data_IF_563013417392
#
_entry.id   IF_563013417392
#
_cell.length_a   1.000
_cell.length_b   1.000
_cell.length_c   1.000
_cell.angle_alpha   90.00
_cell.angle_beta   90.00
_cell.angle_gamma   90.00
#
_symmetry.space_group_name_H-M   'P 1'
#
loop_
_entity.id
_entity.type
_entity.pdbx_description
1 polymer ?
#
# COMPACT_ATOMS: atom_id res chain seq x y z
N UNK A 1 13.61 23.16 -11.94
CA UNK A 1 12.65 22.35 -11.78
C UNK A 1 11.28 23.19 -11.42
N UNK A 2 10.16 23.44 -11.96
CA UNK A 2 8.88 24.09 -12.03
C UNK A 2 8.11 23.38 -11.57
N UNK A 3 7.88 22.80 -10.64
CA UNK A 3 6.97 21.99 -9.94
C UNK A 3 7.03 21.76 -8.51
N UNK A 4 7.33 22.73 -7.39
CA UNK A 4 7.68 22.47 -6.13
C UNK A 4 5.96 21.51 -5.11
N UNK A 5 6.08 21.32 -4.78
CA UNK A 5 4.96 20.47 -3.81
C UNK A 5 5.84 20.18 -2.25
N UNK A 6 5.03 20.85 -0.98
CA UNK A 6 5.63 20.55 0.10
C UNK A 6 4.44 19.67 0.99
N UNK A 7 5.07 18.74 2.01
CA UNK A 7 4.21 18.18 2.69
C UNK A 7 4.72 17.67 3.81
N UNK A 8 4.30 17.22 4.77
CA UNK A 8 4.83 17.10 5.76
C UNK A 8 4.86 15.44 6.81
N UNK A 9 5.71 14.94 6.92
CA UNK A 9 5.00 13.56 7.13
C UNK A 9 6.05 13.16 8.42
N UNK A 10 5.60 12.97 9.57
CA UNK A 10 5.97 12.36 11.28
C UNK A 10 6.67 13.32 11.79
N UNK A 11 6.05 14.93 10.93
CA UNK A 11 6.98 16.16 11.64
C UNK A 11 8.19 16.73 10.85
N UNK A 12 8.40 15.95 9.76
CA UNK A 12 9.27 16.38 8.47
C UNK A 12 9.05 17.15 7.69
N UNK A 13 9.61 18.01 7.16
CA UNK A 13 9.06 18.49 5.58
C UNK A 13 9.26 17.86 4.60
N UNK A 14 9.16 17.80 3.63
CA UNK A 14 9.61 16.93 2.56
C UNK A 14 9.47 18.52 0.94
N UNK A 15 10.18 18.89 0.71
CA UNK A 15 10.19 19.79 -0.45
C UNK A 15 10.86 18.68 -1.78
N UNK A 16 9.12 18.46 -2.84
CA UNK A 16 9.61 17.73 -3.98
C UNK A 16 9.57 18.23 -4.58
N UNK A 17 9.81 18.11 -6.33
CA UNK A 17 9.99 18.61 -7.67
C UNK A 17 10.10 17.59 -8.63
N UNK A 18 9.23 17.58 -9.81
CA UNK A 18 8.83 16.40 -10.47
C UNK A 18 8.98 15.13 -9.48
N UNK A 19 9.96 14.49 -9.85
CA UNK A 19 10.15 13.11 -9.17
C UNK A 19 11.25 13.31 -7.88
N UNK A 20 11.76 14.25 -7.62
CA UNK A 20 12.98 14.21 -6.94
C UNK A 20 12.31 14.87 -5.56
N UNK A 21 12.95 15.08 -3.94
CA UNK A 21 12.46 15.49 -2.92
C UNK A 21 13.95 15.79 -2.03
N UNK A 22 14.00 16.15 -1.37
CA UNK A 22 14.43 16.83 -0.36
C UNK A 22 14.20 16.37 1.28
N UNK A 23 14.91 16.59 2.40
CA UNK A 23 14.06 16.85 3.77
C UNK A 23 14.72 17.56 4.64
N UNK A 24 13.60 18.46 5.54
CA UNK A 24 14.38 19.41 6.22
C UNK A 24 13.41 19.32 7.58
N UNK A 25 13.75 19.37 8.73
CA UNK A 25 12.91 20.10 10.03
C UNK A 25 12.66 21.26 10.33
N UNK A 26 13.09 22.09 9.51
CA UNK A 26 12.38 23.45 9.14
C UNK A 26 12.07 23.75 8.40
N UNK A 27 10.93 24.88 8.05
CA UNK A 27 9.83 25.06 6.76
C UNK A 27 10.81 26.17 5.66
N UNK A 28 11.82 26.82 6.18
CA UNK A 28 12.72 27.45 5.10
C UNK A 28 13.99 26.96 5.01
N UNK A 29 14.43 25.30 5.52
CA UNK A 29 15.89 24.85 5.45
C UNK A 29 16.50 24.88 6.39
N UNK A 30 18.13 24.20 6.13
CA UNK A 30 18.24 24.16 4.71
C UNK A 30 17.73 22.28 4.41
N UNK A 31 17.42 22.00 3.27
CA UNK A 31 16.76 21.05 2.47
C UNK A 31 17.95 20.22 2.30
N UNK A 32 17.72 19.04 2.47
CA UNK A 32 18.83 17.99 2.22
C UNK A 32 18.31 17.21 1.00
N UNK A 33 19.09 17.22 -0.12
CA UNK A 33 18.45 15.93 -0.72
C UNK A 33 18.43 14.55 -0.93
N UNK A 34 17.71 13.72 -0.83
CA UNK A 34 17.62 12.94 -0.14
C UNK A 34 17.63 11.93 -1.69
N UNK A 35 16.29 11.89 -2.52
CA UNK A 35 16.66 11.14 -3.42
C UNK A 35 15.67 11.20 -4.58
N UNK A 36 15.16 10.35 -5.96
CA UNK A 36 14.36 10.09 -6.47
C UNK A 36 13.34 9.92 -5.81
N UNK A 37 11.69 9.78 -6.05
CA UNK A 37 10.58 8.85 -5.30
C UNK A 37 10.51 7.25 -6.46
N UNK A 38 11.36 7.64 -7.45
CA UNK A 38 10.82 6.51 -8.50
C UNK A 38 12.37 6.19 -8.99
N UNK A 39 12.31 4.77 -9.27
CA UNK A 39 13.75 4.03 -9.60
C UNK A 39 13.32 3.31 -10.64
N UNK A 40 14.69 2.43 -11.44
CA UNK A 40 14.58 1.31 -12.25
C UNK A 40 13.33 -0.11 -11.59
N UNK A 41 13.52 0.26 -9.99
CA UNK A 41 12.46 -1.29 -9.37
C UNK A 41 11.08 -0.45 -9.50
N UNK A 42 10.75 0.63 -10.03
CA UNK A 42 9.46 0.90 -9.88
C UNK A 42 8.56 0.62 -11.08
N UNK A 43 9.28 0.28 -12.10
CA UNK A 43 8.33 0.17 -13.59
C UNK A 43 7.93 -1.70 -13.89
N UNK A 44 6.85 -1.99 -13.84
CA UNK A 44 6.52 -3.13 -14.25
C UNK A 44 6.49 -2.72 -16.15
N UNK A 45 6.67 -4.38 -16.77
CA UNK A 45 6.64 -4.47 -18.01
C UNK A 45 5.79 -3.26 -18.29
N UNK A 46 6.35 -2.47 -19.75
CA UNK A 46 5.52 -1.92 -20.32
C UNK A 46 5.31 -0.66 -19.89
N UNK A 47 6.47 0.10 -18.65
CA UNK A 47 5.87 1.18 -17.76
C UNK A 47 6.70 1.57 -18.02
N UNK A 48 7.97 1.55 -18.56
CA UNK A 48 9.02 2.63 -18.10
C UNK A 48 9.18 3.51 -19.43
N UNK A 49 8.62 3.24 -20.71
CA UNK A 49 9.07 4.06 -21.86
C UNK A 49 7.13 4.31 -22.55
N UNK A 50 7.00 5.35 -23.65
CA UNK A 50 7.92 6.38 -23.84
C UNK A 50 8.01 6.96 -22.75
N UNK A 51 8.95 8.25 -22.80
CA UNK A 51 9.95 9.26 -21.72
C UNK A 51 10.01 10.61 -22.57
N UNK A 52 9.84 11.73 -21.70
CA UNK A 52 10.23 13.14 -22.60
C UNK A 52 10.83 13.73 -21.30
N UNK A 53 11.74 14.69 -21.39
CA UNK A 53 12.60 14.75 -22.72
C UNK A 53 13.79 13.72 -22.47
N UNK A 54 14.46 13.60 -21.41
CA UNK A 54 15.22 12.45 -21.21
C UNK A 54 15.18 11.80 -19.99
N UNK A 55 14.60 10.77 -19.87
CA UNK A 55 14.33 9.28 -19.64
C UNK A 55 13.55 9.93 -18.41
N UNK A 56 12.75 8.90 -17.69
CA UNK A 56 11.37 8.42 -16.62
C UNK A 56 12.16 9.94 -15.51
N UNK A 57 13.02 9.77 -15.14
CA UNK A 57 13.23 11.14 -14.24
C UNK A 57 12.98 12.37 -14.51
N UNK A 58 12.16 12.48 -15.47
CA UNK A 58 11.92 14.09 -16.54
C UNK A 58 10.41 13.92 -16.85
N UNK A 59 10.41 15.39 -16.64
CA UNK A 59 8.86 15.21 -17.31
C UNK A 59 7.50 15.25 -16.26
N UNK A 60 7.16 14.41 -15.51
CA UNK A 60 6.82 14.12 -14.25
C UNK A 60 6.16 15.56 -13.43
N UNK A 61 5.10 15.66 -13.44
CA UNK A 61 4.36 16.40 -12.32
C UNK A 61 3.97 15.64 -11.47
N UNK A 62 3.92 15.90 -10.07
CA UNK A 62 2.83 15.59 -9.42
C UNK A 62 3.00 16.21 -7.61
N UNK A 63 2.36 15.21 -6.61
CA UNK A 63 2.15 15.87 -5.47
C UNK A 63 1.76 15.15 -4.80
N UNK A 64 2.47 14.71 -3.04
CA UNK A 64 1.67 13.93 -2.38
C UNK A 64 0.83 14.53 -1.50
N UNK A 65 -0.57 13.03 -1.09
CA UNK A 65 -1.52 13.84 -0.11
C UNK A 65 -1.30 12.63 0.65
N UNK A 66 -2.26 12.66 1.56
CA UNK A 66 -2.57 11.49 2.36
C UNK A 66 -3.59 11.75 2.22
N UNK A 67 -4.87 9.91 2.25
CA UNK A 67 -6.25 10.16 2.64
C UNK A 67 -6.34 8.87 2.81
N UNK A 68 -7.18 8.98 4.01
CA UNK A 68 -7.53 7.09 4.62
C UNK A 68 -6.62 6.69 5.24
N UNK A 69 -5.98 7.16 5.86
CA UNK A 69 -4.60 6.72 6.60
C UNK A 69 -3.59 6.32 5.52
N UNK A 70 -3.49 6.68 4.18
CA UNK A 70 -2.91 6.13 3.07
C UNK A 70 -1.85 7.54 2.49
N UNK A 71 -1.00 7.01 2.01
CA UNK A 71 0.05 8.28 1.57
C UNK A 71 -0.04 7.77 -0.19
N UNK A 72 -0.27 8.69 -0.65
CA UNK A 72 -0.12 8.87 -2.48
C UNK A 72 0.40 9.36 -3.03
N UNK A 73 1.12 9.13 -4.28
CA UNK A 73 1.42 10.07 -5.15
C UNK A 73 1.17 10.10 -6.41
N UNK A 74 0.33 11.35 -6.48
CA UNK A 74 -0.47 11.75 -8.08
C UNK A 74 0.43 12.50 -8.93
N UNK A 75 0.72 11.72 -9.55
CA UNK A 75 1.66 12.21 -10.92
C UNK A 75 1.07 12.14 -12.67
N UNK A 76 1.12 12.99 -13.55
CA UNK A 76 1.27 12.79 -14.57
C UNK A 76 2.36 11.75 -15.06
N UNK A 77 1.46 11.01 -16.30
CA UNK A 77 2.89 9.81 -17.01
C UNK A 77 2.33 9.66 -18.24
N UNK A 78 3.31 9.58 -19.31
CA UNK A 78 2.94 9.37 -20.78
C UNK A 78 3.35 7.73 -21.27
N UNK A 79 3.76 7.43 -20.30
CA UNK A 79 4.43 5.50 -20.68
C UNK A 79 3.08 5.10 -21.39
N UNK A 80 1.81 5.52 -21.40
CA UNK A 80 0.53 4.75 -21.55
C UNK A 80 -0.17 5.60 -22.69
N UNK A 81 0.74 7.01 -23.30
CA UNK A 81 0.20 7.35 -24.02
C UNK A 81 0.25 7.56 -25.36
N UNK A 82 1.96 7.27 -25.47
CA UNK A 82 3.05 6.92 -26.36
C UNK A 82 3.01 8.55 -27.37
N UNK A 83 2.37 9.56 -26.88
CA UNK A 83 2.63 10.65 -27.40
C UNK A 83 3.43 11.60 -26.48
N UNK A 84 4.12 12.42 -26.85
CA UNK A 84 4.88 13.66 -26.51
C UNK A 84 4.13 15.03 -25.64
N UNK A 85 2.82 15.12 -26.09
CA UNK A 85 2.24 15.90 -25.58
C UNK A 85 0.76 16.15 -24.66
N UNK A 86 0.84 14.56 -24.47
CA UNK A 86 -0.54 14.35 -23.97
C UNK A 86 -0.24 13.30 -22.70
N UNK A 87 -0.10 13.45 -21.44
CA UNK A 87 -0.26 13.06 -20.16
C UNK A 87 -1.03 12.62 -19.62
N UNK A 88 -1.07 11.23 -18.98
CA UNK A 88 -2.48 10.77 -18.14
C UNK A 88 -2.26 11.20 -16.77
N UNK A 89 -2.82 10.68 -15.70
CA UNK A 89 -2.76 10.90 -14.59
C UNK A 89 -2.90 9.32 -13.71
N UNK A 90 -1.45 9.59 -13.03
CA UNK A 90 -1.46 8.13 -12.27
C UNK A 90 -1.52 8.68 -10.81
N UNK A 91 -2.19 7.01 -10.58
CA UNK A 91 -1.39 7.72 -8.81
C UNK A 91 -0.62 5.72 -8.35
N UNK A 92 -0.29 5.98 -7.19
CA UNK A 92 0.69 5.37 -6.32
C UNK A 92 0.69 5.49 -5.17
N UNK A 93 0.52 4.20 -4.71
CA UNK A 93 0.80 4.33 -2.76
C UNK A 93 2.68 4.85 -2.71
N UNK A 94 2.44 5.19 -1.77
CA UNK A 94 3.80 5.97 -1.08
C UNK A 94 4.13 5.34 0.41
N UNK A 95 5.16 4.72 0.10
CA UNK A 95 5.33 4.14 1.77
C UNK A 95 6.99 4.77 2.50
N UNK A 96 6.83 5.68 3.32
CA UNK A 96 7.69 5.69 4.19
C UNK A 96 8.82 4.82 4.98
N UNK A 97 10.11 4.87 4.71
CA UNK A 97 10.84 3.90 5.43
C UNK A 97 10.62 4.09 6.77
N UNK A 98 11.68 4.00 7.70
CA UNK A 98 11.46 4.54 9.40
C UNK A 98 12.37 5.19 9.35
N UNK A 99 13.51 5.84 8.47
CA UNK A 99 14.43 7.04 8.45
C UNK A 99 13.87 8.21 7.88
N UNK A 100 12.28 8.07 7.61
CA UNK A 100 11.70 8.67 6.79
C UNK A 100 11.43 8.72 5.09
N UNK A 101 12.63 8.27 4.93
CA UNK A 101 13.04 8.24 3.32
C UNK A 101 11.76 7.94 2.54
N UNK A 102 11.37 8.29 1.24
CA UNK A 102 10.46 7.92 0.50
C UNK A 102 10.97 6.49 -0.04
N UNK A 103 10.42 5.10 -0.12
CA UNK A 103 10.53 3.97 -0.64
C UNK A 103 10.05 4.18 -2.25
N UNK A 104 11.12 3.38 -3.12
CA UNK A 104 10.43 3.53 -4.52
C UNK A 104 8.86 3.04 -4.89
N UNK A 105 8.35 4.22 -5.78
CA UNK A 105 6.99 3.83 -5.87
C UNK A 105 6.44 3.00 -6.98
N UNK A 106 5.73 1.98 -6.75
CA UNK A 106 5.05 1.21 -8.33
C UNK A 106 4.35 2.15 -9.15
N UNK A 107 4.91 1.90 -10.43
CA UNK A 107 4.42 2.42 -11.74
C UNK A 107 4.08 1.18 -12.49
N UNK A 108 2.48 1.77 -12.57
CA UNK A 108 1.75 -0.14 -13.33
C UNK A 108 0.19 0.39 -13.52
N UNK A 109 -0.56 -0.55 -14.25
CA UNK A 109 -1.73 -0.60 -14.75
C UNK A 109 -2.66 -0.66 -13.54
N UNK A 110 -2.54 -0.72 -12.37
CA UNK A 110 -3.11 -1.45 -11.28
C UNK A 110 -3.61 -0.04 -10.75
N UNK A 111 -2.61 0.84 -10.64
CA UNK A 111 -2.57 1.87 -9.53
C UNK A 111 -2.55 1.53 -8.29
N UNK A 112 -3.56 2.12 -7.86
CA UNK A 112 -4.18 1.99 -5.98
C UNK A 112 -5.87 1.94 -6.23
N UNK A 113 -6.41 1.07 -4.94
CA UNK A 113 -7.78 0.73 -4.99
C UNK A 113 -7.91 -0.40 -5.67
N UNK A 114 -7.26 -1.09 -6.29
CA UNK A 114 -7.94 -2.25 -6.94
C UNK A 114 -6.99 -3.26 -6.94
N UNK A 115 -7.37 -4.18 -6.45
CA UNK A 115 -6.79 -5.68 -6.97
C UNK A 115 -6.86 -6.47 -7.99
N UNK A 116 -6.36 -7.64 -8.02
CA UNK A 116 -6.41 -9.10 -8.85
C UNK A 116 -5.73 -9.91 -8.01
N UNK A 117 -7.01 -10.54 -7.75
CA UNK A 117 -6.58 -12.49 -6.76
C UNK A 117 -5.95 -12.98 -8.02
N UNK A 118 -5.89 -13.00 -8.78
CA UNK A 118 -5.17 -13.96 -9.73
C UNK A 118 -3.52 -13.89 -9.88
N UNK A 119 -3.27 -12.39 -9.82
CA UNK A 119 -1.53 -11.62 -9.73
C UNK A 119 -1.04 -11.93 -8.56
N UNK A 120 -1.13 -12.87 -7.58
CA UNK A 120 -0.76 -13.27 -6.41
C UNK A 120 -1.09 -12.37 -5.55
N UNK A 121 -0.28 -12.53 -4.04
CA UNK A 121 -0.56 -11.98 -3.15
C UNK A 121 -0.66 -10.37 -3.21
N UNK A 122 -1.53 -10.11 -2.57
CA UNK A 122 -2.09 -8.13 -1.90
C UNK A 122 -1.35 -8.10 -0.74
N UNK A 123 -0.30 -7.23 -0.46
CA UNK A 123 0.33 -6.75 0.12
C UNK A 123 -0.58 -5.95 1.11
N UNK A 124 -0.65 -5.93 2.46
CA UNK A 124 -1.40 -5.49 3.55
C UNK A 124 -0.95 -3.99 3.47
N UNK A 125 -0.23 -3.21 3.47
CA UNK A 125 0.64 -2.13 3.65
C UNK A 125 -0.54 -1.44 2.52
N UNK A 126 -0.83 -2.10 1.31
CA UNK A 126 -1.36 -1.46 -0.15
C UNK A 126 -2.83 -1.35 0.15
N UNK A 127 -3.14 -0.75 0.98
CA UNK A 127 -4.46 -0.70 1.64
C UNK A 127 -5.51 0.65 1.23
N UNK A 128 -6.61 0.85 1.14
CA UNK A 128 -6.96 2.03 0.44
C UNK A 128 -7.86 2.70 1.29
N UNK A 129 -8.13 1.92 2.50
CA UNK A 129 -8.79 2.82 3.88
C UNK A 129 -7.92 1.85 4.99
N UNK A 130 -7.54 2.35 6.38
CA UNK A 130 -7.22 1.52 7.59
C UNK A 130 -7.47 2.79 8.49
N UNK A 131 -7.83 2.03 10.05
CA UNK A 131 -8.23 2.80 10.99
C UNK A 131 -6.37 3.35 11.52
N UNK A 132 -6.32 3.35 12.88
CA UNK A 132 -5.25 4.10 13.40
C UNK A 132 -3.88 2.57 13.42
N UNK A 133 -3.64 2.45 12.30
CA UNK A 133 -2.45 1.15 11.92
C UNK A 133 -1.09 1.77 11.73
N UNK A 134 -0.62 1.16 11.76
CA UNK A 134 1.37 1.63 11.23
C UNK A 134 2.06 0.68 10.44
N UNK A 135 1.99 1.39 9.54
CA UNK A 135 3.14 0.38 7.94
C UNK A 135 4.50 0.47 8.78
N UNK A 136 5.22 -0.80 8.96
CA UNK A 136 6.73 -0.97 9.41
C UNK A 136 7.56 -1.04 8.24
N UNK A 137 8.58 -0.88 8.07
CA UNK A 137 9.53 -1.59 7.08
C UNK A 137 10.56 -2.90 7.54
N UNK A 138 10.09 -3.85 6.74
CA UNK A 138 11.10 -5.28 7.11
C UNK A 138 12.27 -4.96 6.97
N UNK A 139 13.57 -6.04 7.71
CA UNK A 139 14.41 -5.52 6.99
C UNK A 139 14.83 -6.16 5.98
N UNK A 140 14.40 -7.39 5.51
CA UNK A 140 14.40 -7.70 3.72
C UNK A 140 14.11 -6.55 2.83
N UNK A 141 13.25 -5.63 3.14
CA UNK A 141 12.59 -4.57 2.01
C UNK A 141 11.40 -4.57 2.21
N UNK A 142 10.69 -3.91 2.03
CA UNK A 142 8.70 -3.88 1.74
C UNK A 142 8.65 -3.51 3.08
N UNK A 143 7.33 -4.03 3.44
CA UNK A 143 6.33 -3.35 4.29
C UNK A 143 5.51 -4.59 4.95
N UNK A 144 5.24 -4.23 6.35
CA UNK A 144 3.77 -4.72 6.75
C UNK A 144 2.94 -4.09 7.35
N UNK A 145 1.62 -4.44 8.27
CA UNK A 145 0.96 -3.97 8.87
C UNK A 145 1.16 -4.09 10.23
N UNK A 146 1.21 -3.49 11.68
CA UNK A 146 1.83 -3.56 13.04
C UNK A 146 0.77 -2.81 13.28
N UNK A 147 0.68 -2.86 15.15
CA UNK A 147 -0.12 -2.08 15.89
C UNK A 147 -1.15 -2.27 15.55
N UNK A 148 -2.10 -3.27 15.29
CA UNK A 148 -3.59 -3.68 15.38
C UNK A 148 -3.94 -3.91 16.49
N UNK A 149 -5.07 -3.01 16.64
CA UNK A 149 -5.69 -3.32 18.14
C UNK A 149 -6.99 -3.74 17.79
N UNK A 150 -8.01 -4.29 18.92
CA UNK A 150 -9.05 -4.50 18.80
C UNK A 150 -9.93 -3.64 18.49
N UNK A 151 -10.89 -3.34 16.76
CA UNK A 151 -11.30 -3.22 16.33
C UNK A 151 -10.86 -2.27 14.93
N UNK A 152 -9.64 -2.15 14.73
CA UNK A 152 -8.70 -1.50 13.68
C UNK A 152 -9.44 -2.52 12.59
N UNK A 153 -9.11 -1.78 11.46
CA UNK A 153 -9.50 -2.57 10.08
C UNK A 153 -8.63 -2.20 9.03
N UNK A 154 -8.60 -2.46 7.72
CA UNK A 154 -7.96 -2.48 6.71
C UNK A 154 -9.20 -2.94 5.19
N UNK A 155 -9.12 -1.69 4.36
CA UNK A 155 -10.15 -2.29 3.53
C UNK A 155 -9.11 -2.35 2.08
N UNK A 156 -9.48 -2.71 1.37
CA UNK A 156 -9.42 -3.40 -0.07
C UNK A 156 -10.47 -3.24 -1.36
N UNK A 157 -10.42 -2.37 -1.77
CA UNK A 157 -11.62 -1.64 -2.95
C UNK A 157 -11.72 -2.57 -4.21
N UNK A 158 -12.23 -3.14 -4.82
CA UNK A 158 -12.46 -3.68 -6.28
C UNK A 158 -11.44 -4.84 -6.45
N UNK A 159 -11.76 -5.77 -5.46
CA UNK A 159 -10.67 -7.00 -5.77
C UNK A 159 -11.52 -7.58 -6.90
N UNK A 160 -10.74 -7.93 -7.98
CA UNK A 160 -10.82 -8.93 -9.25
C UNK A 160 -10.61 -10.36 -8.87
N UNK A 161 -11.34 -10.84 -9.65
CA UNK A 161 -10.97 -12.76 -9.88
C UNK A 161 -10.92 -13.52 -8.89
N UNK A 162 -12.10 -13.15 -8.14
CA UNK A 162 -12.82 -14.04 -6.70
C UNK A 162 -13.72 -14.88 -7.03
N UNK A 163 -14.14 -15.08 -8.59
CA UNK A 163 -15.59 -16.03 -8.42
C UNK A 163 -14.84 -17.58 -8.56
N UNK A 164 -13.54 -18.31 -8.74
CA UNK A 164 -13.05 -19.28 -8.74
C UNK A 164 -12.49 -19.68 -7.48
N UNK A 165 -12.44 -18.64 -6.41
CA UNK A 165 -11.54 -18.53 -5.38
C UNK A 165 -12.65 -19.44 -4.48
N UNK A 166 -11.86 -20.45 -3.68
CA UNK A 166 -12.79 -21.26 -2.43
C UNK A 166 -11.35 -21.07 -1.72
N UNK A 167 -10.09 -20.23 -1.23
CA UNK A 167 -9.58 -20.45 0.18
C UNK A 167 -9.12 -19.06 -0.07
N UNK A 168 -8.71 -18.30 1.12
CA UNK A 168 -7.60 -17.44 1.38
C UNK A 168 -6.50 -18.01 2.11
N UNK A 169 -5.69 -17.05 1.74
CA UNK A 169 -4.02 -17.34 2.88
C UNK A 169 -3.71 -15.75 3.25
N UNK A 170 -3.79 -15.69 4.74
CA UNK A 170 -2.86 -15.04 4.75
C UNK A 170 -1.51 -15.02 5.74
N UNK A 171 -0.55 -13.91 5.10
CA UNK A 171 0.41 -14.25 5.52
C UNK A 171 1.16 -13.19 6.77
N UNK A 172 0.60 -13.48 8.27
CA UNK A 172 1.21 -12.98 9.04
C UNK A 172 1.59 -13.43 10.26
N UNK A 173 1.88 -12.47 11.50
CA UNK A 173 2.32 -13.31 12.89
C UNK A 173 1.60 -12.72 13.85
N UNK A 174 0.51 -13.77 14.26
CA UNK A 174 -0.43 -13.76 15.06
C UNK A 174 0.36 -13.19 16.93
N UNK A 175 0.25 -11.98 17.64
CA UNK A 175 0.82 -11.81 18.80
C UNK A 175 0.42 -12.19 19.85
N UNK A 176 -1.20 -12.37 19.45
CA UNK A 176 -2.44 -12.57 20.64
C UNK A 176 -3.19 -13.90 19.77
N UNK A 177 -4.52 -14.20 20.51
CA UNK A 177 -5.71 -14.68 19.89
C UNK A 177 -6.06 -13.31 19.43
N UNK A 178 -5.98 -13.42 18.36
CA UNK A 178 -7.35 -13.01 16.76
C UNK A 178 -7.95 -12.90 16.25
N UNK A 179 -9.26 -12.14 16.35
CA UNK A 179 -10.31 -13.16 14.61
C UNK A 179 -10.48 -11.87 13.75
N UNK A 180 -9.97 -12.59 12.70
CA UNK A 180 -9.87 -11.40 11.51
C UNK A 180 -11.47 -11.38 10.65
N UNK A 181 -12.49 -10.80 10.91
CA UNK A 181 -13.55 -10.74 10.21
C UNK A 181 -13.79 -9.86 8.92
N UNK A 182 -13.85 -10.21 7.50
CA UNK A 182 -14.09 -10.05 6.46
C UNK A 182 -15.13 -9.53 6.40
N UNK A 183 -15.73 -8.27 6.01
CA UNK A 183 -16.73 -7.34 5.91
C UNK A 183 -17.09 -6.98 4.70
N UNK A 184 -18.01 -6.99 3.73
CA UNK A 184 -18.50 -6.31 2.85
C UNK A 184 -18.17 -4.88 2.94
N UNK A 185 -17.69 -4.13 1.79
CA UNK A 185 -17.70 -2.68 1.91
C UNK A 185 -16.96 -1.77 2.94
N UNK A 186 -17.82 -2.09 4.49
CA UNK A 186 -17.01 -1.36 5.25
C UNK A 186 -17.07 -1.57 6.51
N UNK A 187 -15.86 -1.55 7.81
CA UNK A 187 -16.24 -2.47 9.04
C UNK A 187 -17.97 -2.45 9.95
N UNK A 188 -18.40 -2.07 9.39
CA UNK A 188 -19.79 -2.33 9.80
C UNK A 188 -20.87 -3.04 8.87
N UNK A 189 -20.41 -3.23 7.38
CA UNK A 189 -20.79 -4.11 6.55
C UNK A 189 -21.26 -6.13 6.90
N UNK A 190 -21.72 -6.38 5.82
CA UNK A 190 -21.82 -8.03 6.09
C UNK A 190 -20.81 -8.77 6.16
N UNK A 191 -21.05 -9.40 7.14
CA UNK A 191 -19.58 -10.32 7.30
C UNK A 191 -19.86 -11.63 6.80
N UNK A 192 -19.06 -11.75 5.90
CA UNK A 192 -18.62 -13.06 4.50
C UNK A 192 -18.36 -14.09 5.77
N UNK A 193 -16.89 -13.89 6.50
CA UNK A 193 -15.82 -14.80 6.82
C UNK A 193 -15.33 -14.48 7.95
N UNK A 194 -15.29 -15.09 9.09
CA UNK A 194 -14.66 -14.75 10.08
C UNK A 194 -13.49 -16.12 10.58
N UNK A 195 -12.19 -15.65 10.82
CA UNK A 195 -10.99 -16.72 11.00
C UNK A 195 -10.05 -16.36 12.00
N UNK A 196 -10.03 -17.31 12.92
CA UNK A 196 -9.45 -17.35 14.07
C UNK A 196 -7.51 -17.58 14.24
N UNK A 197 -7.14 -16.45 14.43
CA UNK A 197 -5.87 -17.11 14.22
C UNK A 197 -4.92 -17.05 15.98
N UNK A 198 -3.87 -17.71 16.22
CA UNK A 198 -3.49 -18.15 17.41
C UNK A 198 -1.69 -18.10 17.14
N UNK A 199 -1.30 -17.31 18.02
CA UNK A 199 0.24 -17.27 18.27
C UNK A 199 0.39 -18.82 18.22
N UNK A 200 1.34 -19.56 17.64
CA UNK A 200 2.10 -20.81 17.44
C UNK A 200 3.32 -20.62 18.30
N UNK A 201 3.39 -21.87 19.01
CA UNK A 201 4.50 -21.69 20.42
C UNK A 201 5.83 -22.10 19.53
N UNK A 202 6.57 -21.53 19.74
CA UNK A 202 7.98 -21.80 19.25
C UNK A 202 8.38 -21.06 17.89
N UNK A 203 7.41 -20.18 17.12
CA UNK A 203 7.63 -19.61 15.79
C UNK A 203 7.49 -18.24 16.17
N UNK A 204 8.59 -17.68 15.72
CA UNK A 204 9.19 -16.23 15.66
C UNK A 204 8.56 -15.13 14.23
N UNK A 205 8.71 -16.30 13.53
CA UNK A 205 8.38 -15.93 12.02
C UNK A 205 7.04 -15.55 11.44
N UNK A 206 6.89 -14.89 10.47
CA UNK A 206 5.63 -14.65 9.58
C UNK A 206 5.20 -16.34 9.00
N UNK A 207 3.72 -16.87 9.37
CA UNK A 207 3.25 -17.64 9.39
C UNK A 207 1.73 -17.63 7.76
N UNK A 208 1.84 -18.60 7.78
CA UNK A 208 0.66 -18.74 6.28
C UNK A 208 -0.51 -19.28 6.99
N UNK A 209 -1.73 -18.70 7.22
CA UNK A 209 -2.84 -19.16 7.85
C UNK A 209 -4.04 -19.43 6.53
N UNK A 210 -4.68 -20.37 6.01
CA UNK A 210 -5.39 -20.62 4.89
C UNK A 210 -6.49 -21.38 5.70
N UNK A 211 -8.06 -20.27 5.11
CA UNK A 211 -8.57 -20.64 5.50
C UNK A 211 -9.92 -21.24 4.25
N UNK A 212 -11.02 -21.60 4.30
CA UNK A 212 -12.17 -21.54 3.24
C UNK A 212 -12.99 -19.97 3.17
N UNK A 213 -12.64 -19.78 2.49
CA UNK A 213 -13.49 -18.67 1.36
C UNK A 213 -14.79 -18.48 0.65
N UNK A 214 -15.80 -17.83 1.09
CA UNK A 214 -17.10 -18.34 0.46
C UNK A 214 -16.64 -17.11 -0.99
N UNK A 215 -17.47 -18.33 -2.09
CA UNK A 215 -17.45 -17.80 -3.74
C UNK A 215 -17.87 -16.32 -3.49
N UNK A 216 -17.35 -15.49 -4.14
CA UNK A 216 -17.70 -13.79 -4.71
C UNK A 216 -18.04 -13.78 -5.84
N UNK A 217 -19.36 -12.89 -6.49
CA UNK A 217 -19.50 -12.78 -7.49
C UNK A 217 -19.07 -11.38 -7.69
N UNK A 218 -18.23 -11.53 -9.18
CA UNK A 218 -17.87 -9.92 -9.83
C UNK A 218 -16.35 -9.58 -8.75
N UNK A 219 -16.28 -8.19 -8.86
CA UNK A 219 -15.29 -7.13 -8.14
C UNK A 219 -16.13 -7.08 -6.49
N UNK A 220 -14.95 -7.41 -5.72
CA UNK A 220 -15.87 -7.00 -4.54
C UNK A 220 -14.93 -6.17 -3.97
N UNK A 221 -15.52 -5.32 -2.99
CA UNK A 221 -14.77 -4.20 -1.49
C UNK A 221 -14.49 -5.61 -0.35
N UNK A 222 -13.31 -5.28 0.32
CA UNK A 222 -13.19 -6.18 1.25
C UNK A 222 -12.51 -5.55 2.80
N UNK A 223 -13.79 -5.34 4.32
CA UNK A 223 -13.06 -4.60 4.50
C UNK A 223 -12.62 -5.44 6.04
N UNK A 224 -11.01 -5.66 6.20
CA UNK A 224 -10.67 -6.77 7.27
C UNK A 224 -10.72 -5.99 8.81
N UNK A 225 -11.78 -6.79 9.35
CA UNK A 225 -12.01 -6.22 11.00
C UNK A 225 -10.98 -7.05 11.53
N UNK A 226 -10.09 -6.18 12.63
CA UNK A 226 -9.63 -7.20 13.79
C UNK A 226 -9.91 -6.92 15.29
N UNK A 227 -10.60 -8.48 15.84
CA UNK A 227 -11.24 -8.86 16.87
C UNK A 227 -10.27 -8.94 17.72
N UNK A 228 -10.21 -8.28 19.26
CA UNK A 228 -9.05 -9.48 20.10
C UNK A 228 -9.62 -8.94 21.82
N UNK A 229 -8.77 -9.53 22.05
CA UNK A 229 -9.16 -8.62 23.94
C UNK A 229 -7.93 -7.77 24.48
N UNK A 230 -7.15 -8.05 23.85
CA UNK A 230 -5.67 -6.94 24.18
C UNK A 230 -4.88 -5.67 23.14
N UNK A 231 -4.74 -5.05 22.76
CA UNK A 231 -3.54 -4.35 21.95
C UNK A 231 -2.53 -5.53 21.32
N UNK A 232 -2.31 -4.71 20.11
CA UNK A 232 -1.11 -5.38 19.29
C UNK A 232 -1.50 -6.97 18.74
N UNK A 233 -2.55 -7.44 18.32
CA UNK A 233 -3.26 -8.57 18.14
C UNK A 233 -2.21 -9.12 16.59
N UNK A 234 -2.30 -8.96 16.33
CA UNK A 234 -0.97 -9.23 14.97
C UNK A 234 0.13 -8.37 14.02
N UNK A 235 0.95 -9.17 13.70
CA UNK A 235 1.45 -8.41 12.07
C UNK A 235 0.99 -9.13 11.07
N UNK A 236 0.60 -8.53 9.92
CA UNK A 236 -0.24 -8.55 9.08
C UNK A 236 1.24 -8.37 7.59
N UNK A 237 1.26 -9.00 6.88
CA UNK A 237 1.92 -9.21 5.98
C UNK A 237 1.27 -8.79 4.43
N UNK A 238 0.71 -9.77 3.79
CA UNK A 238 -0.37 -9.63 2.91
C UNK A 238 -1.21 -11.13 2.81
N UNK A 239 -2.09 -10.84 2.10
CA UNK A 239 -3.16 -11.72 1.96
C UNK A 239 -3.21 -12.53 0.23
N UNK A 240 -3.66 -13.57 -0.06
CA UNK A 240 -4.16 -14.13 -1.03
C UNK A 240 -5.09 -15.18 -1.40
N UNK A 241 -6.05 -15.38 -2.63
CA UNK A 241 -7.01 -16.10 -2.92
C UNK A 241 -6.69 -17.05 -3.90
N UNK A 242 -6.70 -18.41 -3.66
CA UNK A 242 -6.51 -19.59 -4.48
C UNK A 242 -8.10 -19.59 -4.77
#
# INVERSE_FOLDING_TARGET
DDKPFIHQYRGKLYLSWGCFYAMSDHLHGPYEYVDAILNDSSFAEGYKEPTWPHGYKQGRHGSLFEMNNQWYFSYDDMSQTGTRYFRSAFMSYVHYKENGEIAPIRVDGTGVGQYDANSGSIEAEDYFSASQIQKIEKRGGGFHVSEIDPGDFLTFSNIHGLEAKGEISFKASALQKVSVEIHRDSPEGEVVASYKLRKHKGKSASEVYTFDFPPQEGAANLCFVFRGKNDKLLIFDSFSFK
#
